data_IF_017311409631
#
_entry.id   IF_017311409631
#
_cell.length_a   1.000
_cell.length_b   1.000
_cell.length_c   1.000
_cell.angle_alpha   90.00
_cell.angle_beta   90.00
_cell.angle_gamma   90.00
#
_symmetry.space_group_name_H-M   'P 1'
#
loop_
_entity.id
_entity.type
_entity.pdbx_description
1 polymer ?
#
# COMPACT_ATOMS: atom_id res chain seq x y z
N UNK A 1 0.40 3.92 7.37
CA UNK A 1 -0.01 3.45 5.79
C UNK A 1 -0.39 4.70 4.93
N UNK A 2 0.16 5.06 3.76
CA UNK A 2 -0.31 5.81 2.79
C UNK A 2 -1.59 5.29 2.29
N UNK A 3 -2.62 5.72 1.65
CA UNK A 3 -3.95 5.29 1.45
C UNK A 3 -3.78 5.67 -0.10
N UNK A 4 -3.04 6.07 -0.51
CA UNK A 4 -2.75 6.96 -2.14
C UNK A 4 -2.69 8.54 -2.13
N UNK A 5 -2.75 8.42 -3.18
CA UNK A 5 -3.23 9.97 -3.80
C UNK A 5 -1.78 11.06 -3.21
N UNK A 6 -0.01 10.13 -3.20
CA UNK A 6 0.77 10.21 -2.28
C UNK A 6 1.34 11.50 -3.04
N UNK A 7 1.54 11.57 -4.18
CA UNK A 7 1.88 12.53 -4.84
C UNK A 7 1.14 13.08 -6.34
N UNK A 8 1.14 14.41 -7.05
CA UNK A 8 1.11 14.34 -8.01
C UNK A 8 1.70 15.16 -9.05
N UNK A 9 1.95 14.63 -10.43
CA UNK A 9 2.48 15.55 -11.35
C UNK A 9 3.45 14.02 -11.66
N UNK A 10 4.14 14.28 -12.59
CA UNK A 10 5.31 13.47 -12.77
C UNK A 10 6.29 13.19 -12.00
N UNK A 11 7.11 12.12 -11.84
CA UNK A 11 7.97 11.88 -10.99
C UNK A 11 9.30 12.73 -10.96
N UNK A 12 10.06 13.26 -12.23
CA UNK A 12 11.02 14.36 -12.64
C UNK A 12 10.72 15.98 -12.30
N UNK A 13 9.52 16.03 -12.15
CA UNK A 13 9.09 17.00 -11.52
C UNK A 13 9.14 17.53 -10.19
N UNK A 14 9.02 16.37 -8.75
CA UNK A 14 8.45 16.43 -8.09
C UNK A 14 10.03 15.32 -6.93
N UNK A 15 11.08 15.28 -7.73
CA UNK A 15 12.38 14.31 -6.80
C UNK A 15 12.68 15.16 -5.64
N UNK A 16 12.53 16.53 -5.55
CA UNK A 16 13.00 17.36 -4.67
C UNK A 16 11.82 17.42 -3.69
N UNK A 17 10.38 17.43 -4.38
CA UNK A 17 9.51 17.97 -3.26
C UNK A 17 9.06 16.66 -2.40
N UNK A 18 9.37 15.13 -2.86
CA UNK A 18 9.10 13.73 -2.42
C UNK A 18 10.50 13.45 -1.51
N UNK A 19 11.41 14.01 -1.41
CA UNK A 19 12.41 13.63 -0.99
C UNK A 19 12.49 13.36 0.33
N UNK A 20 11.62 14.29 0.93
CA UNK A 20 11.43 14.16 2.36
C UNK A 20 10.79 13.00 2.83
N UNK A 21 10.35 12.38 2.04
CA UNK A 21 9.51 11.31 2.58
C UNK A 21 10.51 9.55 3.07
N UNK A 22 11.61 9.87 2.24
CA UNK A 22 12.47 8.84 2.56
C UNK A 22 12.82 8.81 4.81
N UNK A 23 12.68 9.89 5.22
CA UNK A 23 12.95 10.64 6.43
C UNK A 23 11.83 9.51 7.13
N UNK A 24 10.33 9.74 6.68
CA UNK A 24 9.39 9.26 7.17
C UNK A 24 10.15 7.46 8.06
N UNK A 25 9.38 7.45 9.14
CA UNK A 25 9.61 6.12 10.18
C UNK A 25 8.38 5.84 11.21
N UNK A 26 7.87 4.72 10.96
CA UNK A 26 7.33 4.34 11.79
C UNK A 26 7.27 2.92 12.62
N UNK A 27 6.70 2.64 13.06
CA UNK A 27 7.44 1.56 14.24
C UNK A 27 6.86 -0.16 13.30
N UNK A 28 5.95 0.09 12.52
CA UNK A 28 6.15 -1.12 12.25
C UNK A 28 6.34 -1.01 10.51
N UNK A 29 7.19 0.13 9.97
CA UNK A 29 7.46 0.34 8.81
C UNK A 29 6.47 1.14 7.97
N UNK A 30 6.72 1.74 6.94
CA UNK A 30 6.13 2.68 6.17
C UNK A 30 5.37 1.80 4.71
N UNK A 31 4.19 1.49 4.80
CA UNK A 31 3.52 1.54 3.73
C UNK A 31 2.47 2.19 3.00
N UNK A 32 2.56 1.99 1.78
CA UNK A 32 1.28 2.68 0.89
C UNK A 32 0.39 1.90 -0.04
N UNK A 33 -0.86 2.41 -0.56
CA UNK A 33 -1.14 1.56 -1.70
C UNK A 33 -0.89 2.68 -3.08
N UNK A 34 -1.81 2.57 -3.89
CA UNK A 34 -1.67 3.79 -4.90
C UNK A 34 -3.09 4.05 -4.96
N UNK A 35 -3.78 5.10 -4.95
CA UNK A 35 -4.47 6.12 -5.17
C UNK A 35 -4.22 6.72 -6.70
N UNK A 36 -5.56 6.95 -6.97
CA UNK A 36 -6.03 7.91 -8.72
C UNK A 36 -4.75 8.70 -9.17
N UNK A 37 -4.46 9.69 -8.62
CA UNK A 37 -3.31 10.36 -8.81
C UNK A 37 -1.70 9.72 -9.05
N UNK A 38 -1.65 8.69 -8.48
CA UNK A 38 -0.77 7.93 -9.11
C UNK A 38 -0.89 7.17 -10.48
N UNK A 39 -1.54 6.71 -10.88
CA UNK A 39 -2.12 6.84 -12.22
C UNK A 39 -2.18 7.52 -13.04
N UNK A 40 -2.88 8.69 -12.84
CA UNK A 40 -2.56 10.37 -13.95
C UNK A 40 -1.06 10.69 -13.79
N UNK A 41 -0.28 10.66 -12.60
CA UNK A 41 0.87 10.89 -12.69
C UNK A 41 2.13 10.20 -13.47
N UNK A 42 1.39 9.08 -13.80
CA UNK A 42 2.91 8.10 -14.33
C UNK A 42 2.76 6.89 -13.74
N UNK A 43 2.07 6.32 -13.31
CA UNK A 43 2.03 5.13 -12.12
C UNK A 43 3.51 3.86 -12.32
N UNK A 44 3.71 3.32 -13.28
CA UNK A 44 5.12 2.83 -13.53
C UNK A 44 6.12 3.23 -12.63
N UNK A 45 6.26 4.48 -13.36
CA UNK A 45 7.69 5.59 -12.62
C UNK A 45 7.53 5.90 -10.94
N UNK A 46 6.10 5.76 -10.35
CA UNK A 46 5.71 6.25 -9.10
C UNK A 46 5.85 4.59 -8.16
N UNK A 47 5.60 3.74 -8.69
CA UNK A 47 5.50 2.07 -8.30
C UNK A 47 7.42 2.08 -8.41
N UNK A 48 8.04 2.85 -8.97
CA UNK A 48 9.44 2.13 -9.01
C UNK A 48 9.90 3.42 -7.95
N UNK A 49 9.46 4.89 -7.77
CA UNK A 49 10.14 5.67 -7.41
C UNK A 49 9.72 5.78 -5.80
N UNK A 50 8.64 5.36 -5.14
CA UNK A 50 8.14 5.64 -3.42
C UNK A 50 9.03 4.07 -3.00
N UNK A 51 9.26 2.72 -3.51
CA UNK A 51 10.21 2.25 -2.81
C UNK A 51 10.70 2.74 -2.79
N UNK A 52 12.14 3.53 -3.80
CA UNK A 52 13.50 4.05 -3.03
C UNK A 52 13.39 4.54 -2.26
N UNK A 53 11.98 5.53 -1.23
CA UNK A 53 12.20 6.35 -0.74
C UNK A 53 11.44 5.38 0.45
N UNK A 54 11.74 3.97 0.69
CA UNK A 54 11.31 3.25 1.63
C UNK A 54 10.18 2.87 1.78
N UNK A 55 8.63 3.08 1.07
CA UNK A 55 7.55 3.23 1.32
C UNK A 55 6.92 1.52 0.46
N UNK A 56 6.62 0.86 1.44
CA UNK A 56 6.56 -0.63 1.16
C UNK A 56 4.73 -0.39 0.21
N UNK A 57 5.12 -0.41 -0.84
CA UNK A 57 3.70 -0.38 -1.87
C UNK A 57 2.75 -1.98 -1.54
N UNK A 58 1.97 -2.07 -1.23
CA UNK A 58 0.91 -2.99 -0.90
C UNK A 58 -0.26 -2.89 -2.50
N UNK A 59 -0.44 -2.97 -3.54
CA UNK A 59 -0.86 -2.91 -4.49
C UNK A 59 -1.69 -4.54 -4.66
N UNK A 60 -3.21 -5.00 -4.50
CA UNK A 60 -3.50 -6.10 -4.19
C UNK A 60 -2.80 -7.27 -3.35
N UNK A 61 -2.05 -6.70 -2.48
CA UNK A 61 -0.90 -7.38 -1.45
C UNK A 61 -1.05 -6.89 0.09
N UNK A 62 -0.06 -8.00 0.91
CA UNK A 62 -0.49 -7.43 2.39
C UNK A 62 0.85 -7.98 3.01
N UNK A 63 0.64 -7.41 4.14
CA UNK A 63 2.14 -7.58 5.03
C UNK A 63 1.58 -8.15 6.07
N UNK A 64 1.79 -8.94 7.18
CA UNK A 64 1.78 -9.07 8.47
C UNK A 64 2.21 -8.91 9.31
N UNK A 65 2.10 -8.09 10.47
CA UNK A 65 2.53 -7.43 11.03
C UNK A 65 2.50 -8.06 12.46
N UNK A 66 3.51 -8.09 13.54
CA UNK A 66 2.91 -8.88 15.19
C UNK A 66 3.31 -7.57 15.78
N UNK A 67 1.87 -7.39 16.58
CA UNK A 67 1.75 -6.42 17.43
C UNK A 67 1.57 -7.38 18.64
N UNK A 68 2.47 -7.16 19.76
CA UNK A 68 2.15 -7.61 21.34
C UNK A 68 1.93 -9.53 20.95
N UNK A 69 2.89 -9.90 19.93
CA UNK A 69 2.47 -11.69 19.31
C UNK A 69 1.45 -11.89 18.89
N UNK A 70 0.71 -10.45 18.75
CA UNK A 70 -0.55 -11.14 17.74
C UNK A 70 -0.41 -10.69 16.29
N UNK A 71 -0.70 -11.45 15.59
CA UNK A 71 -0.58 -11.39 13.67
C UNK A 71 -1.92 -10.31 13.57
N UNK A 72 -1.39 -8.82 12.83
CA UNK A 72 -2.45 -7.84 12.45
C UNK A 72 -1.64 -8.05 10.78
N UNK A 73 -2.84 -8.46 10.01
CA UNK A 73 -2.60 -8.09 8.26
C UNK A 73 -2.95 -6.75 8.24
N UNK A 74 -2.19 -6.14 7.46
CA UNK A 74 -2.43 -5.33 6.50
C UNK A 74 -2.36 -5.23 4.79
N UNK A 75 -3.55 -5.25 4.56
CA UNK A 75 -3.37 -5.05 3.19
C UNK A 75 -3.97 -4.17 2.72
N UNK A 76 -3.51 -3.71 1.35
CA UNK A 76 -3.79 -3.18 0.20
C UNK A 76 -4.04 -3.71 -0.68
N UNK A 77 -4.94 -2.59 -1.37
CA UNK A 77 -5.57 -2.76 -3.26
C UNK A 77 -5.57 -1.62 -3.82
N UNK A 78 -5.42 -2.04 -4.91
CA UNK A 78 -4.98 -0.73 -6.12
C UNK A 78 -6.43 0.27 -6.17
N UNK A 79 -6.05 1.41 -6.65
CA UNK A 79 -7.55 2.06 -6.88
C UNK A 79 -8.39 1.55 -7.74
N UNK A 80 -9.91 1.82 -8.37
CA UNK A 80 -10.71 1.50 -9.21
C UNK A 80 -10.30 2.13 -10.95
N UNK A 81 -9.94 3.11 -11.04
CA UNK A 81 -8.59 3.74 -12.19
C UNK A 81 -7.99 2.82 -13.05
N UNK A 82 -7.11 2.06 -12.37
CA UNK A 82 -6.16 1.15 -12.49
C UNK A 82 -6.58 0.23 -13.99
N UNK A 83 -8.53 0.43 -13.73
CA UNK A 83 -9.03 -0.54 -15.18
C UNK A 83 -8.75 0.90 -16.14
N UNK A 84 -8.94 1.86 -15.98
CA UNK A 84 -8.83 2.84 -17.02
C UNK A 84 -7.01 2.60 -17.99
N UNK A 85 -6.33 2.88 -17.05
CA UNK A 85 -5.02 2.72 -17.61
C UNK A 85 -4.20 0.96 -18.03
N UNK A 86 -5.10 0.09 -17.80
CA UNK A 86 -4.98 -1.43 -17.84
C UNK A 86 -3.47 -2.15 -16.85
N UNK A 87 -3.90 -1.67 -15.75
CA UNK A 87 -3.03 -2.14 -14.89
C UNK A 87 -4.20 -3.15 -14.34
N UNK A 88 -3.74 -3.66 -13.25
CA UNK A 88 -4.61 -4.73 -11.89
C UNK A 88 -5.88 -4.02 -11.74
N UNK A 89 -6.86 -4.18 -11.32
CA UNK A 89 -7.99 -3.55 -10.26
C UNK A 89 -8.24 -3.99 -9.11
N UNK A 90 -8.43 -3.43 -8.65
CA UNK A 90 -8.97 -3.49 -7.02
C UNK A 90 -9.29 -5.00 -6.52
N UNK A 91 -8.41 -6.28 -6.32
CA UNK A 91 -8.79 -7.11 -5.75
C UNK A 91 -8.85 -7.53 -4.21
N UNK A 92 -9.40 -7.92 -3.52
CA UNK A 92 -9.29 -8.14 -2.18
C UNK A 92 -8.78 -9.90 -2.02
N UNK A 93 -9.34 -10.49 -2.77
CA UNK A 93 -9.10 -11.92 -2.53
C UNK A 93 -7.88 -12.25 -2.62
N UNK A 94 -7.05 -11.61 -4.12
CA UNK A 94 -5.54 -11.59 -3.94
C UNK A 94 -4.91 -11.31 -2.75
N UNK A 95 -5.14 -9.88 -2.49
CA UNK A 95 -4.63 -8.97 -1.53
C UNK A 95 -4.62 -9.54 0.02
N UNK A 96 -5.43 -10.46 0.51
CA UNK A 96 -5.06 -11.08 1.23
C UNK A 96 -5.27 -12.95 1.43
N UNK A 97 -4.73 -13.59 -0.06
CA UNK A 97 -4.25 -14.57 -0.27
C UNK A 97 -3.17 -15.03 0.78
N UNK A 98 -2.90 -16.57 1.43
CA UNK A 98 -2.29 -16.67 2.29
C UNK A 98 -2.14 -15.99 3.53
N UNK A 99 -2.98 -15.10 3.76
CA UNK A 99 -2.99 -14.65 4.78
C UNK A 99 -3.43 -15.62 5.86
N UNK A 100 -3.30 -15.15 7.43
CA UNK A 100 -3.81 -16.01 8.52
C UNK A 100 -5.54 -16.20 8.66
N UNK A 101 -6.47 -16.97 9.07
CA UNK A 101 -7.83 -16.94 9.21
C UNK A 101 -7.80 -16.02 10.54
N UNK A 102 -8.83 -15.53 10.01
CA UNK A 102 -9.39 -14.53 10.88
C UNK A 102 -10.12 -15.15 12.52
N UNK A 103 -9.57 -14.94 12.91
CA UNK A 103 -9.52 -15.54 14.71
C UNK A 103 -11.03 -14.54 15.03
N UNK A 104 -11.82 -15.50 15.10
CA UNK A 104 -13.18 -15.31 15.51
C UNK A 104 -13.45 -15.24 16.65
N UNK A 105 -13.46 -13.82 17.53
CA UNK A 105 -13.32 -13.29 18.92
C UNK A 105 -14.22 -13.59 19.57
N UNK A 106 -14.89 -14.34 19.16
CA UNK A 106 -16.42 -14.72 20.16
C UNK A 106 -16.21 -16.23 20.01
N UNK A 107 -15.28 -16.82 20.57
CA UNK A 107 -15.81 -17.82 21.49
C UNK A 107 -16.08 -17.16 23.17
N UNK A 108 -17.45 -17.26 22.94
CA UNK A 108 -18.48 -17.48 24.12
C UNK A 108 -18.10 -18.55 25.05
N UNK A 109 -17.45 -18.23 25.85
CA UNK A 109 -17.17 -18.91 27.25
C UNK A 109 -18.00 -19.78 27.70
N UNK A 110 -18.08 -21.27 27.80
CA UNK A 110 -18.88 -21.54 28.77
C UNK A 110 -18.62 -21.40 30.37
#
# INVERSE_FOLDING_TARGET
MLTGDIVDGATVKREKDIAPLKNLKATYGVSGSAGNNEYYSGYDAWQKKLPELGIHMLNNSHIILSINQTPLVLAGITDPVAAQFRKPVPNVTEALEGTPPVRDGLSSGK
#
